data_IF_011157370081
#
_entry.id   IF_011157370081
#
_cell.length_a   1.000
_cell.length_b   1.000
_cell.length_c   1.000
_cell.angle_alpha   90.00
_cell.angle_beta   90.00
_cell.angle_gamma   90.00
#
_symmetry.space_group_name_H-M   'P 1'
#
loop_
_entity.id
_entity.type
_entity.pdbx_description
1 polymer ?
#
# COMPACT_ATOMS: atom_id res chain seq x y z
N UNK A 1 14.86 -10.73 -31.84
CA UNK A 1 15.24 -11.68 -31.81
C UNK A 1 15.83 -11.00 -30.23
N UNK A 2 15.27 -12.61 -29.18
CA UNK A 2 15.80 -12.07 -27.75
C UNK A 2 16.77 -12.65 -27.59
N UNK A 3 17.94 -11.83 -27.38
CA UNK A 3 19.19 -12.15 -26.89
C UNK A 3 19.19 -12.49 -25.59
N UNK A 4 19.10 -13.35 -24.63
CA UNK A 4 19.48 -14.37 -24.13
C UNK A 4 20.94 -13.61 -23.96
N UNK A 5 21.54 -13.46 -22.67
CA UNK A 5 22.54 -12.89 -22.01
C UNK A 5 22.95 -14.05 -21.01
N UNK A 6 23.45 -15.39 -20.75
CA UNK A 6 23.94 -16.13 -20.42
C UNK A 6 25.08 -15.89 -19.72
N UNK A 7 25.54 -15.41 -18.46
CA UNK A 7 27.09 -15.09 -17.85
C UNK A 7 26.59 -16.56 -16.04
N UNK A 8 27.45 -17.53 -16.72
CA UNK A 8 27.60 -18.40 -15.99
C UNK A 8 26.31 -18.90 -14.95
N UNK A 9 25.75 -19.67 -16.18
CA UNK A 9 24.61 -20.44 -15.81
C UNK A 9 23.25 -20.20 -14.62
N UNK A 10 23.01 -18.86 -13.88
CA UNK A 10 22.16 -18.50 -13.55
C UNK A 10 21.20 -17.34 -14.81
N UNK A 11 20.32 -17.98 -14.96
CA UNK A 11 18.98 -16.78 -15.44
C UNK A 11 18.79 -15.49 -15.15
N UNK A 12 19.50 -14.39 -14.99
CA UNK A 12 19.52 -13.33 -14.68
C UNK A 12 17.91 -12.32 -14.62
N UNK A 13 17.45 -12.67 -13.65
CA UNK A 13 15.87 -12.15 -13.56
C UNK A 13 16.09 -10.97 -14.30
N UNK A 14 15.23 -10.73 -15.15
CA UNK A 14 14.94 -9.04 -15.44
C UNK A 14 13.86 -8.18 -14.99
N UNK A 15 14.40 -7.16 -14.79
CA UNK A 15 12.87 -6.53 -13.94
C UNK A 15 12.84 -4.62 -14.67
N UNK A 16 11.68 -4.80 -14.67
CA UNK A 16 11.01 -3.38 -15.16
C UNK A 16 11.50 -2.15 -14.96
N UNK A 17 12.60 -1.51 -15.43
CA UNK A 17 13.57 -0.13 -15.06
C UNK A 17 13.06 1.24 -14.01
N UNK A 18 11.30 0.72 -14.04
CA UNK A 18 10.21 2.05 -13.15
C UNK A 18 10.57 1.41 -11.76
N UNK A 19 10.47 0.03 -11.97
CA UNK A 19 9.99 -0.67 -10.41
C UNK A 19 11.41 -1.07 -9.99
N UNK A 20 12.48 -0.74 -10.70
CA UNK A 20 14.33 -0.67 -10.01
C UNK A 20 14.33 0.36 -9.64
N UNK A 21 13.86 1.38 -10.09
CA UNK A 21 14.26 2.88 -10.20
C UNK A 21 13.45 2.71 -8.44
N UNK A 22 12.19 3.02 -8.05
CA UNK A 22 11.22 2.52 -6.99
C UNK A 22 12.39 1.66 -6.25
N UNK A 23 12.69 0.51 -6.59
CA UNK A 23 13.04 -0.08 -5.22
C UNK A 23 14.54 0.43 -4.83
N UNK A 24 15.06 1.08 -5.80
CA UNK A 24 16.74 1.83 -5.28
C UNK A 24 15.99 3.43 -4.53
N UNK A 25 15.13 3.48 -3.93
CA UNK A 25 14.18 4.94 -3.56
C UNK A 25 14.24 5.64 -4.00
N UNK A 26 14.94 6.14 -5.82
CA UNK A 26 14.66 7.30 -6.10
C UNK A 26 14.06 7.85 -6.62
N UNK A 27 12.57 7.34 -6.71
CA UNK A 27 11.11 8.10 -6.77
C UNK A 27 10.31 6.85 -6.73
N UNK A 28 8.80 7.39 -7.19
CA UNK A 28 7.60 6.44 -7.45
C UNK A 28 7.89 5.91 -9.17
N UNK A 29 7.20 4.19 -9.01
CA UNK A 29 7.13 3.75 -10.17
C UNK A 29 6.40 5.25 -11.38
N UNK A 30 5.30 5.59 -11.26
CA UNK A 30 4.63 6.92 -11.96
C UNK A 30 5.68 8.20 -12.19
N UNK A 31 6.34 8.18 -11.33
CA UNK A 31 7.83 9.24 -11.21
C UNK A 31 8.68 8.42 -12.40
N UNK A 32 9.26 7.73 -11.89
CA UNK A 32 10.31 6.82 -12.76
C UNK A 32 9.55 6.95 -14.18
N UNK A 33 8.29 6.67 -14.97
CA UNK A 33 7.75 6.60 -15.65
C UNK A 33 7.90 8.05 -16.71
N UNK A 34 8.27 8.92 -15.79
CA UNK A 34 7.98 10.37 -16.42
C UNK A 34 9.31 11.00 -17.17
N UNK A 35 10.36 10.28 -15.90
CA UNK A 35 11.74 10.31 -15.89
C UNK A 35 12.24 9.88 -17.31
N UNK A 36 11.61 8.61 -17.25
CA UNK A 36 12.00 7.62 -18.58
C UNK A 36 11.58 8.32 -19.81
N UNK A 37 10.10 9.16 -19.60
CA UNK A 37 10.02 9.70 -21.44
C UNK A 37 9.92 10.73 -21.44
N UNK A 38 10.57 11.72 -20.11
CA UNK A 38 11.32 12.55 -20.15
C UNK A 38 12.82 12.50 -20.81
N UNK A 39 13.61 11.53 -21.10
CA UNK A 39 14.88 11.07 -21.29
C UNK A 39 15.69 11.32 -20.50
N UNK A 40 15.59 11.26 -19.18
CA UNK A 40 16.33 11.54 -17.58
C UNK A 40 16.84 10.27 -17.48
N UNK A 41 16.72 9.30 -18.21
CA UNK A 41 17.23 7.85 -17.77
C UNK A 41 17.87 7.38 -18.71
N UNK A 42 19.30 7.12 -18.35
CA UNK A 42 20.07 6.22 -19.25
C UNK A 42 20.29 4.73 -18.84
N UNK A 43 20.55 3.78 -19.35
CA UNK A 43 20.77 2.82 -19.42
C UNK A 43 22.30 2.23 -20.50
N UNK A 44 22.77 1.66 -20.01
CA UNK A 44 24.57 1.69 -20.53
C UNK A 44 24.76 2.60 -21.35
N UNK A 45 24.60 3.97 -20.97
CA UNK A 45 24.89 5.27 -21.41
C UNK A 45 23.99 5.51 -22.72
N UNK A 46 22.83 4.46 -23.18
CA UNK A 46 22.03 5.06 -24.22
C UNK A 46 20.30 5.13 -23.51
N UNK A 47 19.98 6.36 -23.84
CA UNK A 47 18.24 6.61 -23.20
C UNK A 47 17.47 5.44 -23.41
N UNK A 48 16.98 5.45 -22.32
CA UNK A 48 15.49 4.43 -21.64
C UNK A 48 14.49 4.28 -22.74
N UNK A 49 14.04 3.70 -22.96
CA UNK A 49 12.25 3.76 -23.94
C UNK A 49 11.40 3.34 -22.39
N UNK A 50 10.58 3.62 -22.79
CA UNK A 50 9.19 3.15 -21.98
C UNK A 50 9.08 2.16 -21.78
N UNK A 51 8.58 1.19 -20.74
CA UNK A 51 8.65 -0.11 -20.16
C UNK A 51 9.76 -1.14 -20.51
N UNK A 52 10.91 -0.62 -20.62
CA UNK A 52 12.46 -1.05 -20.89
C UNK A 52 12.01 -2.07 -19.32
N UNK A 53 12.63 -3.17 -19.80
CA UNK A 53 13.47 -4.39 -18.70
C UNK A 53 14.95 -4.08 -18.55
N UNK A 54 15.18 -4.41 -17.49
CA UNK A 54 16.74 -4.11 -17.43
C UNK A 54 17.21 -5.25 -16.43
N UNK A 55 18.76 -5.74 -16.51
CA UNK A 55 19.48 -6.98 -15.71
C UNK A 55 20.09 -6.21 -14.70
N UNK A 56 20.57 -7.00 -13.82
CA UNK A 56 21.05 -6.44 -12.49
C UNK A 56 22.83 -6.10 -12.83
N UNK A 57 23.07 -6.18 -14.03
CA UNK A 57 24.43 -5.75 -14.68
C UNK A 57 24.66 -4.55 -15.32
N UNK A 58 23.23 -4.48 -15.72
CA UNK A 58 23.09 -2.78 -16.48
C UNK A 58 23.50 -1.90 -15.45
N UNK A 59 24.05 -0.30 -16.04
CA UNK A 59 24.45 0.50 -15.39
C UNK A 59 22.92 1.77 -15.83
N UNK A 60 22.52 2.32 -14.49
CA UNK A 60 21.59 2.99 -14.58
C UNK A 60 21.74 4.33 -14.51
N UNK A 61 21.25 5.48 -14.92
CA UNK A 61 21.33 6.64 -15.03
C UNK A 61 20.02 7.21 -15.01
N UNK A 62 19.89 8.24 -13.32
CA UNK A 62 18.89 8.89 -13.45
C UNK A 62 19.09 10.49 -13.10
N UNK A 63 18.73 11.02 -13.70
CA UNK A 63 18.83 12.83 -13.76
C UNK A 63 20.16 13.16 -13.92
N UNK A 64 21.41 12.62 -14.13
CA UNK A 64 22.54 12.42 -14.45
C UNK A 64 23.37 11.64 -13.11
N UNK A 65 22.68 11.16 -11.78
CA UNK A 65 23.02 10.21 -10.81
C UNK A 65 23.23 8.59 -11.34
N UNK A 66 24.24 7.99 -10.91
CA UNK A 66 24.28 6.94 -11.08
C UNK A 66 23.40 6.07 -10.15
N UNK A 67 22.50 5.03 -10.41
CA UNK A 67 21.60 4.21 -9.41
C UNK A 67 22.06 3.40 -8.67
N UNK A 68 22.12 2.93 -7.73
CA UNK A 68 23.02 1.88 -6.69
C UNK A 68 23.76 1.88 -7.11
N UNK A 69 24.83 2.11 -5.80
CA UNK A 69 26.36 1.69 -5.26
C UNK A 69 26.60 -0.01 -5.58
N UNK A 70 27.41 0.08 -6.77
CA UNK A 70 28.10 -1.12 -7.18
C UNK A 70 29.46 -1.56 -5.72
N UNK A 71 28.98 -2.61 -5.24
CA UNK A 71 29.92 -2.50 -3.95
C UNK A 71 30.25 -4.30 -4.66
N UNK A 72 31.58 -4.41 -4.59
CA UNK A 72 32.34 -6.17 -5.26
C UNK A 72 31.45 -6.67 -6.51
N UNK A 73 31.20 -5.40 -7.12
CA UNK A 73 30.39 -5.83 -8.93
C UNK A 73 28.55 -6.46 -8.66
N UNK A 74 28.22 -6.23 -7.52
CA UNK A 74 26.84 -6.14 -6.89
C UNK A 74 25.67 -5.16 -6.87
N UNK A 75 25.16 -4.90 -7.24
CA UNK A 75 24.46 -3.96 -6.42
C UNK A 75 23.78 -3.99 -4.67
N UNK A 76 24.00 -2.86 -4.59
CA UNK A 76 23.56 -2.99 -3.10
C UNK A 76 21.88 -2.12 -3.10
N UNK A 77 21.07 -3.08 -2.91
CA UNK A 77 19.46 -2.68 -3.00
C UNK A 77 19.37 -2.05 -1.42
N UNK A 78 18.83 -1.04 -1.13
CA UNK A 78 18.20 -0.32 0.15
C UNK A 78 17.99 -1.37 0.98
N UNK A 79 18.40 -1.36 2.34
CA UNK A 79 18.13 -2.03 3.81
C UNK A 79 16.41 -2.33 3.63
N UNK A 80 15.84 -3.14 3.88
CA UNK A 80 14.36 -3.68 4.27
C UNK A 80 14.25 -2.91 5.52
N UNK A 81 12.46 -2.19 5.12
CA UNK A 81 12.25 -1.29 6.58
C UNK A 81 10.92 -1.64 6.06
N UNK A 82 10.30 -1.61 7.91
CA UNK A 82 8.96 -1.70 7.84
C UNK A 82 9.04 -1.23 8.91
N UNK A 83 7.88 -0.36 9.25
CA UNK A 83 7.58 0.22 10.18
C UNK A 83 6.05 0.12 10.53
N UNK A 84 5.76 0.08 11.75
CA UNK A 84 4.58 -0.13 12.18
C UNK A 84 3.96 1.49 13.15
N UNK A 85 2.85 2.59 12.36
CA UNK A 85 2.92 3.63 12.80
C UNK A 85 0.98 3.24 13.09
N UNK A 86 1.05 3.86 14.29
CA UNK A 86 -0.76 4.26 14.95
C UNK A 86 -0.89 5.75 14.00
N UNK A 87 -1.09 5.76 13.06
CA UNK A 87 -2.20 7.05 12.14
C UNK A 87 -3.15 7.58 12.58
N UNK A 88 -2.92 9.18 13.14
CA UNK A 88 -3.72 9.48 13.85
C UNK A 88 -5.00 10.41 13.20
N UNK A 89 -5.68 10.33 13.39
CA UNK A 89 -7.34 11.27 12.39
C UNK A 89 -6.70 12.16 12.16
N UNK A 90 -7.01 12.64 10.61
CA UNK A 90 -6.63 14.14 9.67
C UNK A 90 -5.70 13.71 8.69
N UNK A 91 -4.58 12.75 9.19
CA UNK A 91 -3.34 12.31 7.97
C UNK A 91 -4.03 11.29 7.00
N UNK A 92 -3.68 11.76 5.60
CA UNK A 92 -3.73 10.57 4.60
C UNK A 92 -2.86 10.06 4.38
N UNK A 93 -3.34 8.99 3.73
CA UNK A 93 -2.09 7.45 3.65
C UNK A 93 -1.85 7.72 2.19
N UNK A 94 -1.17 8.63 1.78
CA UNK A 94 -0.30 8.76 0.50
C UNK A 94 1.26 9.42 0.35
N UNK A 95 1.56 9.06 -0.81
CA UNK A 95 3.02 9.54 -0.92
C UNK A 95 2.66 10.61 -1.61
N UNK A 96 1.47 11.58 -2.15
CA UNK A 96 1.39 12.93 -3.37
C UNK A 96 1.36 13.95 -1.85
N UNK A 97 2.18 14.97 -2.79
CA UNK A 97 1.67 16.40 -1.99
C UNK A 97 0.49 16.97 -2.37
N UNK A 98 -0.04 16.66 -3.33
CA UNK A 98 -1.43 17.51 -3.98
C UNK A 98 -2.18 17.45 -3.05
N UNK A 99 -3.21 16.70 -1.70
CA UNK A 99 -3.38 16.60 -0.62
C UNK A 99 -2.97 18.11 -0.18
N UNK A 100 -3.85 18.78 0.62
CA UNK A 100 -3.56 20.19 1.46
C UNK A 100 -3.36 19.18 2.73
N UNK A 101 -3.90 18.27 2.97
CA UNK A 101 -3.59 17.71 4.42
C UNK A 101 -1.89 17.23 4.20
N UNK A 102 -1.83 17.23 5.55
CA UNK A 102 -0.33 16.49 6.09
C UNK A 102 -0.56 14.72 5.21
N UNK A 103 0.11 14.49 5.15
CA UNK A 103 0.51 12.70 4.64
C UNK A 103 1.12 12.04 6.01
N UNK A 104 0.60 10.57 5.45
CA UNK A 104 1.83 9.58 6.64
C UNK A 104 3.13 9.86 6.03
N UNK A 105 3.95 9.73 5.55
CA UNK A 105 5.08 9.88 5.18
C UNK A 105 6.09 11.03 5.73
N UNK A 106 5.08 12.42 5.60
CA UNK A 106 5.84 13.54 5.99
C UNK A 106 5.38 13.51 7.94
N UNK A 107 4.15 13.46 8.24
CA UNK A 107 3.92 12.44 9.71
C UNK A 107 5.58 11.68 9.92
N UNK A 108 5.96 10.57 9.77
CA UNK A 108 6.80 9.71 10.17
C UNK A 108 8.01 10.36 10.03
N UNK A 109 8.68 11.08 8.54
CA UNK A 109 9.91 11.47 8.55
C UNK A 109 11.25 11.09 8.70
N UNK A 110 10.75 9.64 7.91
CA UNK A 110 11.58 8.25 7.95
C UNK A 110 13.15 9.05 6.90
N UNK A 111 14.18 9.02 7.00
CA UNK A 111 15.15 9.37 6.36
C UNK A 111 15.29 8.59 4.84
N UNK A 112 14.86 7.43 4.73
CA UNK A 112 14.65 6.77 3.51
C UNK A 112 13.03 6.68 2.78
N UNK A 113 13.12 6.63 1.79
CA UNK A 113 11.55 6.68 0.27
C UNK A 113 11.07 5.12 1.47
N UNK A 114 9.96 5.43 1.84
CA UNK A 114 8.92 4.43 2.49
C UNK A 114 7.58 4.59 1.80
N UNK A 115 6.72 4.23 2.06
CA UNK A 115 5.20 4.48 1.48
C UNK A 115 4.63 3.32 1.99
N UNK A 116 2.86 3.76 1.99
CA UNK A 116 1.95 2.83 3.11
C UNK A 116 1.87 1.56 2.17
N UNK A 117 1.79 0.57 3.26
CA UNK A 117 1.15 -1.03 2.58
C UNK A 117 -0.66 -0.64 3.31
N UNK A 118 -1.26 -0.64 1.98
CA UNK A 118 -2.60 -0.39 2.18
C UNK A 118 -2.71 1.20 2.22
N UNK A 119 -4.25 1.28 2.69
CA UNK A 119 -5.06 2.62 3.51
C UNK A 119 -5.59 2.57 4.54
N UNK A 120 -6.14 3.89 5.15
CA UNK A 120 -6.71 4.23 6.41
C UNK A 120 -7.05 5.43 5.60
N UNK A 121 -8.11 5.80 5.61
CA UNK A 121 -8.96 7.00 5.26
C UNK A 121 -8.65 8.03 6.29
N UNK A 122 -8.87 9.48 5.55
CA UNK A 122 -8.33 10.47 6.53
C UNK A 122 -8.90 10.37 7.68
N UNK A 123 -10.35 10.33 8.26
CA UNK A 123 -11.05 10.28 8.95
C UNK A 123 -10.95 9.27 10.40
N UNK A 124 -9.98 8.12 9.60
CA UNK A 124 -9.60 6.39 10.25
C UNK A 124 -8.41 6.67 10.70
N UNK A 125 -8.36 6.04 11.95
CA UNK A 125 -6.97 6.02 13.07
C UNK A 125 -6.45 4.54 12.70
N UNK A 126 -5.29 4.21 13.44
CA UNK A 126 -4.86 3.24 13.96
C UNK A 126 -3.46 2.76 13.22
N UNK A 127 -3.30 1.50 13.06
CA UNK A 127 -1.96 0.56 12.55
C UNK A 127 -2.14 0.59 10.95
N UNK A 128 -1.33 1.61 10.47
CA UNK A 128 -0.88 1.48 9.32
C UNK A 128 0.51 0.45 9.11
N UNK A 129 1.34 0.09 8.38
CA UNK A 129 2.50 0.00 8.01
C UNK A 129 2.96 0.61 6.79
N UNK A 130 4.43 1.05 6.66
CA UNK A 130 5.06 1.63 6.16
C UNK A 130 6.49 0.51 5.64
N UNK A 131 6.66 1.05 4.15
CA UNK A 131 7.81 0.00 3.55
C UNK A 131 8.72 0.63 2.84
N UNK A 132 9.68 -0.34 2.30
CA UNK A 132 10.55 0.33 1.03
C UNK A 132 10.38 -0.79 0.32
N UNK A 133 9.61 -1.93 0.50
CA UNK A 133 9.72 -2.97 -0.34
C UNK A 133 8.59 -3.25 -0.80
N UNK A 134 8.41 -2.74 -2.38
CA UNK A 134 6.69 -2.97 -3.14
C UNK A 134 6.41 -4.52 -2.99
N UNK A 135 6.41 -5.24 -3.54
CA UNK A 135 6.75 -6.65 -3.04
C UNK A 135 5.93 -7.15 -2.23
N UNK A 136 6.18 -6.43 -0.88
CA UNK A 136 5.76 -6.81 0.40
C UNK A 136 4.22 -6.09 0.43
N UNK A 137 4.10 -4.56 -0.23
CA UNK A 137 2.66 -4.68 -0.17
C UNK A 137 1.70 -5.22 -1.05
N UNK A 138 2.09 -6.02 -2.60
CA UNK A 138 0.99 -7.05 -2.54
C UNK A 138 0.82 -8.17 -2.19
N UNK A 139 2.15 -8.53 -1.19
CA UNK A 139 1.26 -9.58 0.03
C UNK A 139 0.89 -9.59 0.63
N UNK A 140 0.98 -8.46 1.47
CA UNK A 140 -0.15 -8.06 2.55
C UNK A 140 -1.42 -7.50 2.36
N UNK A 141 -1.39 -6.74 0.86
CA UNK A 141 -2.55 -6.40 0.84
C UNK A 141 -3.34 -6.80 0.19
N UNK A 142 -2.93 -7.68 -1.03
CA UNK A 142 -3.97 -8.25 -1.89
C UNK A 142 -5.49 -9.67 -1.51
N UNK A 143 -6.33 -9.25 -2.04
CA UNK A 143 -7.93 -9.70 -1.14
C UNK A 143 -7.57 -11.14 -1.43
N UNK A 144 -7.10 -12.08 -2.21
CA UNK A 144 -6.62 -12.95 -2.54
C UNK A 144 -6.11 -14.14 -1.45
N UNK A 145 -5.52 -13.17 -0.70
CA UNK A 145 -4.45 -13.84 0.00
C UNK A 145 -5.47 -14.27 1.95
N UNK A 146 -6.68 -13.41 1.66
CA UNK A 146 -7.41 -13.55 2.82
C UNK A 146 -6.65 -13.02 4.49
N UNK A 147 -5.80 -11.87 4.31
CA UNK A 147 -5.43 -11.29 5.25
C UNK A 147 -5.97 -10.70 6.42
N UNK A 148 -6.34 -10.55 7.47
CA UNK A 148 -7.78 -10.31 8.40
C UNK A 148 -7.00 -8.74 8.72
N UNK A 149 -8.08 -8.45 8.96
CA UNK A 149 -7.73 -7.07 9.23
C UNK A 149 -8.87 -6.62 10.51
N UNK A 150 -8.64 -6.15 12.04
CA UNK A 150 -9.16 -6.18 12.64
C UNK A 150 -9.91 -4.44 12.62
N UNK A 151 -10.95 -4.15 13.28
CA UNK A 151 -10.70 -2.73 13.69
C UNK A 151 -11.91 -2.92 14.88
N UNK A 152 -11.91 -1.57 15.58
CA UNK A 152 -12.87 -0.66 16.66
C UNK A 152 -13.51 -0.08 16.39
N UNK A 153 -15.16 0.04 16.06
CA UNK A 153 -16.07 0.79 15.42
C UNK A 153 -17.00 1.67 16.75
N UNK A 154 -16.90 2.86 16.95
CA UNK A 154 -18.13 3.43 17.20
C UNK A 154 -19.24 4.26 16.95
N UNK A 155 -20.16 3.81 16.87
CA UNK A 155 -21.68 4.19 16.30
C UNK A 155 -22.44 5.67 17.34
N UNK A 156 -22.70 5.81 16.36
CA UNK A 156 -24.05 7.08 16.58
C UNK A 156 -25.15 6.59 17.42
N UNK A 157 -25.69 5.17 17.10
CA UNK A 157 -26.27 4.19 18.43
C UNK A 157 -26.32 2.89 18.85
N UNK A 158 -27.08 2.41 19.71
CA UNK A 158 -26.78 0.95 20.41
C UNK A 158 -26.56 0.24 19.27
N UNK A 159 -25.76 -0.41 19.59
CA UNK A 159 -25.23 -1.86 18.81
C UNK A 159 -26.57 -3.02 19.97
N UNK A 160 -27.21 -3.40 18.56
CA UNK A 160 -28.35 -4.35 18.71
C UNK A 160 -27.99 -5.81 18.44
N UNK A 161 -28.25 -7.08 18.45
CA UNK A 161 -27.94 -8.30 17.87
C UNK A 161 -28.45 -8.60 16.53
N UNK A 162 -29.48 -7.81 16.26
CA UNK A 162 -30.21 -7.50 14.62
C UNK A 162 -28.78 -6.56 14.24
N UNK A 163 -28.47 -5.81 14.32
CA UNK A 163 -27.28 -4.90 13.84
C UNK A 163 -25.94 -5.74 13.73
N UNK A 164 -25.38 -6.06 14.74
CA UNK A 164 -24.66 -7.74 14.16
C UNK A 164 -24.97 -8.67 13.36
N UNK A 165 -25.96 -8.97 13.54
CA UNK A 165 -26.36 -10.14 12.58
C UNK A 165 -26.02 -9.50 10.80
N UNK A 166 -26.55 -8.96 10.56
CA UNK A 166 -26.73 -7.81 9.18
C UNK A 166 -25.58 -8.13 9.00
N UNK A 167 -24.57 -7.30 9.74
CA UNK A 167 -23.24 -6.89 9.88
C UNK A 167 -22.48 -7.97 9.42
N UNK A 168 -22.42 -9.47 10.00
CA UNK A 168 -21.89 -10.21 9.85
C UNK A 168 -21.90 -11.53 8.48
N UNK A 169 -23.63 -11.14 8.14
CA UNK A 169 -23.86 -11.83 6.79
C UNK A 169 -23.47 -11.13 5.41
N UNK A 170 -23.19 -9.95 6.08
CA UNK A 170 -22.66 -9.02 4.54
C UNK A 170 -23.75 -8.22 4.05
N UNK A 171 -23.75 -7.26 3.49
CA UNK A 171 -24.46 -5.78 2.99
C UNK A 171 -24.21 -5.23 2.21
N UNK A 172 -24.90 -5.37 1.67
CA UNK A 172 -25.31 -4.80 0.03
C UNK A 172 -24.97 -3.00 -0.10
N UNK A 173 -23.81 -2.63 -1.12
CA UNK A 173 -24.01 -1.42 -0.69
C UNK A 173 -23.65 -1.19 -2.23
N UNK A 174 -25.52 0.03 -2.26
CA UNK A 174 -25.93 0.07 -3.79
C UNK A 174 -24.80 0.83 -4.74
N UNK A 175 -23.79 2.12 -3.61
CA UNK A 175 -22.49 3.02 -4.77
C UNK A 175 -21.94 2.18 -5.26
N UNK A 176 -21.44 0.83 -4.71
CA UNK A 176 -20.37 0.10 -5.38
C UNK A 176 -20.90 -1.21 -6.07
N UNK A 177 -22.54 -1.40 -6.04
CA UNK A 177 -23.02 -2.68 -6.81
C UNK A 177 -22.30 -3.94 -6.23
N UNK A 178 -22.18 -3.86 -4.44
CA UNK A 178 -21.62 -5.42 -4.19
C UNK A 178 -22.02 -5.70 -2.64
N UNK A 179 -22.42 -6.96 -2.56
CA UNK A 179 -22.28 -7.25 -1.34
C UNK A 179 -21.35 -7.77 -0.80
N UNK A 180 -21.19 -7.08 0.40
CA UNK A 180 -19.53 -7.56 1.02
C UNK A 180 -19.73 -8.81 1.21
N UNK A 181 -18.41 -9.45 1.72
CA UNK A 181 -18.51 -10.74 2.17
C UNK A 181 -18.59 -11.01 3.70
N UNK A 182 -19.09 -11.97 3.80
CA UNK A 182 -19.08 -12.64 5.50
C UNK A 182 -18.25 -12.24 6.13
N UNK A 183 -18.52 -11.67 7.70
CA UNK A 183 -17.34 -11.06 8.50
C UNK A 183 -17.40 -11.61 10.25
N UNK A 184 -16.29 -11.48 10.70
CA UNK A 184 -16.53 -11.27 12.09
C UNK A 184 -16.90 -10.08 12.66
N UNK A 185 -18.26 -9.97 13.08
CA UNK A 185 -18.96 -9.09 14.21
C UNK A 185 -19.05 -8.95 15.48
N UNK A 186 -18.86 -8.22 16.69
CA UNK A 186 -18.79 -8.64 18.40
C UNK A 186 -19.38 -7.13 18.65
N UNK A 187 -20.02 -7.19 19.60
CA UNK A 187 -20.41 -6.01 20.31
C UNK A 187 -19.45 -5.81 21.34
N UNK A 188 -18.71 -4.94 21.64
CA UNK A 188 -17.83 -4.63 22.58
C UNK A 188 -18.20 -3.63 23.74
N UNK A 189 -19.44 -2.95 23.39
CA UNK A 189 -19.91 -2.01 24.46
C UNK A 189 -21.52 -1.56 23.86
N UNK A 190 -21.97 -0.71 24.19
CA UNK A 190 -23.24 -0.40 24.24
C UNK A 190 -23.21 -0.06 22.62
N UNK A 191 -22.34 1.12 22.13
CA UNK A 191 -22.10 1.94 20.63
C UNK A 191 -21.07 1.72 20.00
N UNK A 192 -20.00 0.18 20.50
CA UNK A 192 -19.28 0.13 20.15
C UNK A 192 -18.82 -1.52 19.52
N UNK A 193 -18.47 -1.89 18.71
CA UNK A 193 -18.40 -3.04 17.99
C UNK A 193 -16.53 -3.43 17.46
N UNK A 194 -16.49 -4.66 17.30
CA UNK A 194 -14.84 -5.23 16.69
C UNK A 194 -15.81 -5.49 15.35
N UNK A 195 -14.60 -5.39 14.56
CA UNK A 195 -15.05 -6.29 13.07
C UNK A 195 -14.07 -6.85 12.69
N UNK A 196 -14.11 -8.07 11.87
CA UNK A 196 -12.67 -8.59 11.10
C UNK A 196 -12.96 -8.46 9.96
N UNK A 197 -12.05 -8.27 8.62
CA UNK A 197 -12.29 -8.51 7.01
C UNK A 197 -11.01 -8.65 6.48
N UNK A 198 -11.64 -9.40 5.75
CA UNK A 198 -10.57 -10.03 4.83
C UNK A 198 -10.36 -9.11 3.52
N UNK A 199 -11.88 -8.56 2.95
CA UNK A 199 -11.22 -7.65 2.21
C UNK A 199 -11.61 -6.32 2.37
N UNK A 200 -11.32 -5.19 1.42
CA UNK A 200 -11.09 -3.64 1.90
C UNK A 200 -11.62 -2.94 0.26
N UNK A 201 -12.86 -2.53 0.31
CA UNK A 201 -13.57 -1.98 -0.37
C UNK A 201 -13.42 -0.54 -0.20
N UNK A 202 -13.78 0.47 -0.78
CA UNK A 202 -13.26 1.84 -0.48
C UNK A 202 -15.00 2.25 0.62
N UNK A 203 -14.21 2.77 2.00
CA UNK A 203 -14.67 3.30 3.06
C UNK A 203 -16.04 2.39 3.47
N UNK A 204 -15.65 0.87 3.08
CA UNK A 204 -16.45 -0.50 3.61
C UNK A 204 -17.59 -0.40 4.63
N UNK A 205 -16.36 -0.48 5.81
CA UNK A 205 -17.44 -0.19 7.07
C UNK A 205 -18.65 0.82 7.38
N UNK A 206 -17.72 1.98 6.81
CA UNK A 206 -18.74 3.29 7.20
C UNK A 206 -20.06 2.86 6.31
N UNK A 207 -20.08 2.56 4.84
CA UNK A 207 -20.89 2.32 3.89
C UNK A 207 -21.58 1.26 4.96
N UNK A 208 -21.24 0.39 5.25
CA UNK A 208 -22.55 -1.02 5.93
C UNK A 208 -22.93 -0.80 6.92
N UNK A 209 -22.52 0.44 7.88
CA UNK A 209 -22.96 1.34 8.85
C UNK A 209 -23.84 1.94 8.13
N UNK A 210 -23.95 3.00 7.33
CA UNK A 210 -24.57 3.94 6.99
C UNK A 210 -25.75 3.12 5.90
N UNK A 211 -25.86 1.83 5.26
CA UNK A 211 -26.70 1.39 4.84
C UNK A 211 -28.21 0.39 5.77
N UNK A 212 -27.21 0.59 7.51
CA UNK A 212 -28.02 -0.40 8.65
C UNK A 212 -28.58 0.65 9.10
N UNK A 213 -28.55 2.11 8.93
CA UNK A 213 -28.72 3.48 9.18
C UNK A 213 -28.05 3.85 10.48
N UNK A 214 -27.00 3.45 10.57
CA UNK A 214 -26.07 3.92 11.72
C UNK A 214 -24.78 4.74 11.14
N UNK A 215 -24.40 5.56 12.23
CA UNK A 215 -23.15 6.46 11.59
C UNK A 215 -21.59 6.19 12.36
N UNK A 216 -20.69 6.46 12.11
CA UNK A 216 -19.42 5.45 12.55
C UNK A 216 -18.64 6.87 13.06
N UNK A 217 -18.98 7.08 14.30
CA UNK A 217 -18.32 8.13 15.29
C UNK A 217 -16.79 7.95 15.18
N UNK A 218 -15.78 6.57 15.51
CA UNK A 218 -14.23 6.13 15.10
C UNK A 218 -14.42 4.82 15.01
N UNK A 219 -13.06 5.04 13.87
CA UNK A 219 -12.75 3.78 13.22
C UNK A 219 -11.72 3.75 13.25
N UNK A 220 -10.73 2.88 14.08
CA UNK A 220 -9.61 2.60 14.61
C UNK A 220 -9.06 0.91 14.09
N UNK A 221 -8.13 0.81 13.22
CA UNK A 221 -7.67 -0.26 12.82
C UNK A 221 -6.67 -0.83 13.92
N UNK A 222 -7.19 -1.76 14.94
CA UNK A 222 -5.97 -2.62 15.60
C UNK A 222 -4.45 -3.53 15.36
N UNK A 223 -5.01 -4.30 14.07
CA UNK A 223 -4.65 -5.63 13.69
C UNK A 223 -4.51 -5.79 12.32
N UNK A 224 -3.43 -6.22 11.95
CA UNK A 224 -3.38 -6.04 10.40
C UNK A 224 -2.98 -7.88 10.30
N UNK A 225 -3.37 -9.13 9.75
CA UNK A 225 -2.57 -10.06 10.11
C UNK A 225 -2.71 -10.70 11.42
N UNK A 226 -2.19 -12.01 11.69
CA UNK A 226 -2.21 -12.58 12.97
C UNK A 226 -0.60 -12.01 13.67
#
# INVERSE_FOLDING_TARGET
>A
RVLNSYKKGKIMEEIRLNKYLSEMGICSRREADRLIEAGKVLVDGQTAPMGMKITPDQKVVCDGKTVGMVENGRRKKPKPVLLMVNKPRGIVSTTSDKDRAMNIVELVKYPERVYPVGRLDKDSEGLILLTNQGDLVNKIMKASNGHEKEYVVTVDKPVTAKFIEKMSAGVYLDELDVTTRECEVRATGKREFTIILTQGLNRQIRRMCETLGFHVQTLKRVRIMN
#
